data_IF_438363367512
#
_entry.id   IF_438363367512
#
_cell.length_a   1.000
_cell.length_b   1.000
_cell.length_c   1.000
_cell.angle_alpha   90.00
_cell.angle_beta   90.00
_cell.angle_gamma   90.00
#
_symmetry.space_group_name_H-M   'P 1'
#
loop_
_entity.id
_entity.type
_entity.pdbx_description
1 polymer ?
#
# COMPACT_ATOMS: atom_id res chain seq x y z
N UNK A 1 -55.04 -55.41 -6.21
CA UNK A 1 -54.12 -53.70 -6.70
C UNK A 1 -52.98 -53.71 -5.57
N UNK A 2 -51.92 -53.19 -6.21
CA UNK A 2 -50.89 -53.94 -5.50
C UNK A 2 -50.42 -52.01 -5.49
N UNK A 3 -50.18 -51.28 -4.37
CA UNK A 3 -49.92 -50.18 -4.07
C UNK A 3 -48.17 -49.93 -4.68
N UNK A 4 -48.02 -49.08 -5.21
CA UNK A 4 -46.85 -48.88 -5.96
C UNK A 4 -45.66 -47.63 -5.95
N UNK A 5 -45.95 -47.06 -4.27
CA UNK A 5 -45.29 -45.93 -3.74
C UNK A 5 -44.33 -46.80 -2.62
N UNK A 6 -43.40 -47.48 -2.64
CA UNK A 6 -42.12 -47.66 -1.76
C UNK A 6 -40.79 -47.09 -2.72
N UNK A 7 -40.46 -45.87 -2.20
CA UNK A 7 -39.53 -45.39 -2.79
C UNK A 7 -38.50 -46.41 -1.73
N UNK A 8 -37.34 -47.43 -2.50
CA UNK A 8 -36.51 -48.09 -1.71
C UNK A 8 -35.18 -46.91 -1.28
N UNK A 9 -34.72 -47.59 -0.07
CA UNK A 9 -33.14 -46.99 0.28
C UNK A 9 -32.40 -46.02 -0.95
N UNK A 10 -32.35 -46.92 -1.99
CA UNK A 10 -31.49 -47.16 -3.28
C UNK A 10 -31.71 -46.00 -3.77
N UNK A 11 -32.95 -45.66 -4.04
CA UNK A 11 -33.52 -44.61 -4.71
C UNK A 11 -32.94 -43.22 -3.95
N UNK A 12 -33.18 -43.03 -2.20
CA UNK A 12 -32.88 -42.38 -1.83
C UNK A 12 -30.97 -41.67 -1.86
N UNK A 13 -30.53 -42.79 -2.05
CA UNK A 13 -29.02 -42.69 -2.43
C UNK A 13 -28.64 -42.30 -3.35
N UNK A 14 -29.03 -42.90 -4.70
CA UNK A 14 -29.07 -41.93 -5.64
C UNK A 14 -29.78 -40.60 -6.01
N UNK A 15 -30.64 -40.09 -5.13
CA UNK A 15 -30.99 -38.76 -5.40
C UNK A 15 -30.26 -37.31 -4.12
N UNK A 16 -29.59 -38.49 -3.28
CA UNK A 16 -28.63 -37.73 -2.35
C UNK A 16 -27.64 -37.07 -3.59
N UNK A 17 -27.33 -38.52 -3.82
CA UNK A 17 -25.81 -38.38 -4.85
C UNK A 17 -25.63 -36.83 -6.18
N UNK A 18 -26.64 -37.21 -6.52
CA UNK A 18 -27.29 -35.69 -7.07
C UNK A 18 -27.25 -34.12 -6.88
N UNK A 19 -27.97 -34.34 -5.84
CA UNK A 19 -27.72 -33.06 -4.85
C UNK A 19 -26.44 -32.85 -4.49
N UNK A 20 -25.83 -33.22 -4.38
CA UNK A 20 -24.49 -33.24 -3.55
C UNK A 20 -23.34 -32.45 -5.02
N UNK A 21 -23.47 -33.28 -6.10
CA UNK A 21 -22.80 -32.98 -7.20
C UNK A 21 -23.58 -31.08 -7.66
N UNK A 22 -24.90 -30.93 -7.41
CA UNK A 22 -25.15 -29.43 -7.97
C UNK A 22 -25.12 -28.68 -6.81
N UNK A 23 -25.36 -28.93 -5.56
CA UNK A 23 -25.13 -27.86 -4.91
C UNK A 23 -23.62 -27.40 -4.20
N UNK A 24 -23.30 -28.56 -4.29
CA UNK A 24 -21.60 -28.45 -3.37
C UNK A 24 -20.31 -28.14 -4.38
N UNK A 25 -20.48 -28.18 -5.36
CA UNK A 25 -19.20 -28.45 -5.98
C UNK A 25 -19.02 -26.46 -6.91
N UNK A 26 -20.25 -26.19 -7.25
CA UNK A 26 -20.44 -24.41 -7.32
C UNK A 26 -20.52 -23.89 -6.21
N UNK A 27 -20.62 -23.79 -4.83
CA UNK A 27 -20.51 -23.41 -3.71
C UNK A 27 -19.23 -23.70 -3.46
N UNK A 28 -18.43 -24.71 -3.27
CA UNK A 28 -16.98 -24.67 -3.05
C UNK A 28 -16.07 -24.18 -4.45
N UNK A 29 -16.71 -24.17 -5.34
CA UNK A 29 -15.61 -23.00 -6.23
C UNK A 29 -15.54 -21.61 -6.12
N UNK A 30 -16.91 -21.11 -5.39
CA UNK A 30 -16.92 -19.55 -4.67
C UNK A 30 -16.32 -19.66 -3.87
N UNK A 31 -16.49 -20.23 -3.28
CA UNK A 31 -15.49 -20.10 -1.82
C UNK A 31 -14.24 -19.65 -2.25
N UNK A 32 -13.44 -20.49 -2.96
CA UNK A 32 -11.84 -20.48 -3.43
C UNK A 32 -11.86 -19.27 -4.26
N UNK A 33 -12.68 -18.75 -5.29
CA UNK A 33 -13.05 -17.47 -6.16
C UNK A 33 -12.64 -15.96 -4.52
N UNK A 34 -13.90 -16.22 -4.14
CA UNK A 34 -14.33 -15.41 -3.16
C UNK A 34 -12.43 -15.09 -2.13
N UNK A 35 -12.04 -16.29 -1.93
CA UNK A 35 -10.36 -16.38 -1.58
C UNK A 35 -9.40 -15.77 -2.75
N UNK A 36 -9.48 -15.90 -3.67
CA UNK A 36 -8.78 -15.53 -4.76
C UNK A 36 -8.80 -13.91 -4.89
N UNK A 37 -10.26 -13.48 -4.68
CA UNK A 37 -10.18 -12.50 -4.97
C UNK A 37 -10.15 -11.20 -3.69
N UNK A 38 -10.16 -11.68 -2.36
CA UNK A 38 -9.70 -11.38 -1.27
C UNK A 38 -8.07 -10.71 -1.29
N UNK A 39 -7.45 -11.63 -1.78
CA UNK A 39 -5.94 -11.80 -1.46
C UNK A 39 -5.53 -10.73 -2.66
N UNK A 40 -6.11 -10.21 -3.67
CA UNK A 40 -5.40 -9.23 -4.60
C UNK A 40 -5.55 -7.84 -4.44
N UNK A 41 -6.28 -7.12 -3.26
CA UNK A 41 -7.01 -6.43 -2.72
C UNK A 41 -6.41 -5.61 -1.27
N UNK A 42 -4.83 -6.05 -1.41
CA UNK A 42 -4.00 -5.71 0.03
C UNK A 42 -2.84 -5.15 -0.44
N UNK A 43 -2.76 -4.91 -1.38
CA UNK A 43 -1.31 -4.22 -1.63
C UNK A 43 -0.92 -2.78 -2.62
N UNK A 44 -2.09 -2.14 -2.29
CA UNK A 44 -2.65 -0.31 -2.81
C UNK A 44 -1.58 0.15 -1.18
N UNK A 45 -0.59 -0.81 -0.29
CA UNK A 45 -0.19 -0.30 1.11
C UNK A 45 0.44 1.07 0.55
N UNK A 46 0.34 2.48 -0.29
CA UNK A 46 1.08 3.59 -0.06
C UNK A 46 2.20 3.31 0.53
N UNK A 47 3.26 2.95 0.36
CA UNK A 47 4.63 3.07 0.90
C UNK A 47 4.94 4.47 1.06
N UNK A 48 5.19 5.09 2.92
CA UNK A 48 5.30 6.12 3.18
C UNK A 48 6.84 5.95 2.81
N UNK A 49 6.84 6.84 2.02
CA UNK A 49 8.69 7.47 0.99
C UNK A 49 8.92 8.50 2.48
N UNK A 50 9.34 7.79 3.36
CA UNK A 50 10.25 8.00 4.09
C UNK A 50 11.76 8.96 3.83
N UNK A 51 11.67 10.29 3.49
CA UNK A 51 12.57 10.96 3.44
C UNK A 51 13.14 11.66 4.21
N UNK A 52 14.63 11.83 4.24
CA UNK A 52 15.26 12.25 4.99
C UNK A 52 16.27 13.55 4.52
N UNK A 53 16.06 15.45 5.05
CA UNK A 53 16.28 16.03 4.27
C UNK A 53 17.62 16.67 5.13
N UNK A 54 18.71 16.93 4.53
CA UNK A 54 20.05 16.76 5.70
C UNK A 54 20.30 18.64 4.88
N UNK A 55 20.93 19.38 5.40
CA UNK A 55 21.25 20.71 5.63
C UNK A 55 22.76 20.90 5.32
N UNK A 56 22.97 20.86 4.11
CA UNK A 56 24.96 21.02 3.92
C UNK A 56 25.56 22.22 4.27
N UNK A 57 25.92 22.56 5.34
CA UNK A 57 26.30 24.44 4.88
C UNK A 57 27.75 24.52 4.55
N UNK A 58 28.46 24.08 3.99
CA UNK A 58 29.61 24.12 3.82
C UNK A 58 29.51 24.50 2.02
N UNK A 59 28.07 23.08 1.82
CA UNK A 59 27.93 23.34 0.02
C UNK A 59 27.17 23.56 -0.51
N UNK A 60 25.82 24.55 0.25
CA UNK A 60 24.83 25.50 -0.01
C UNK A 60 23.77 24.30 -0.46
N UNK A 61 23.64 23.82 -0.06
CA UNK A 61 22.66 22.51 -0.52
C UNK A 61 21.97 21.54 0.40
N UNK A 62 20.91 21.43 0.34
CA UNK A 62 19.95 20.35 0.82
C UNK A 62 20.05 18.72 0.05
N UNK A 63 20.41 17.92 1.00
CA UNK A 63 20.60 16.28 0.65
C UNK A 63 19.28 15.85 0.71
N UNK A 64 18.37 15.19 -0.01
CA UNK A 64 17.41 14.29 0.33
C UNK A 64 18.28 12.81 0.07
N UNK A 65 17.38 12.06 1.01
CA UNK A 65 17.46 10.58 0.77
C UNK A 65 16.58 9.89 1.39
N UNK A 66 16.63 8.45 0.57
CA UNK A 66 15.72 7.47 0.86
C UNK A 66 16.34 6.92 2.10
N UNK A 67 14.99 6.72 3.22
CA UNK A 67 15.76 5.96 4.21
C UNK A 67 15.56 4.30 4.04
N UNK A 68 14.83 3.47 3.13
CA UNK A 68 14.64 2.32 2.72
C UNK A 68 16.12 1.94 2.14
N UNK A 69 16.39 2.63 1.40
CA UNK A 69 17.29 2.75 0.51
C UNK A 69 18.88 2.86 1.10
N UNK A 70 18.50 3.90 1.98
CA UNK A 70 19.89 4.59 2.63
C UNK A 70 20.53 5.60 1.38
N UNK A 71 19.59 5.70 0.46
CA UNK A 71 20.94 6.70 -0.97
C UNK A 71 20.25 7.77 -1.11
N UNK A 72 21.28 8.66 -1.66
CA UNK A 72 20.78 9.96 -1.88
C UNK A 72 19.90 9.81 -3.44
N UNK A 73 18.83 10.57 -2.93
CA UNK A 73 17.67 10.79 -3.86
C UNK A 73 17.49 12.49 -4.87
N UNK A 74 18.06 13.31 -4.13
CA UNK A 74 18.21 14.46 -4.64
C UNK A 74 19.13 15.39 -4.54
N UNK A 75 19.56 16.23 -4.48
CA UNK A 75 20.43 17.67 -3.67
C UNK A 75 20.06 18.86 -4.60
N UNK A 76 18.88 19.84 -3.38
CA UNK A 76 18.50 20.95 -3.67
C UNK A 76 20.02 22.28 -3.73
N UNK A 77 19.89 22.93 -4.12
CA UNK A 77 20.31 23.90 -4.60
C UNK A 77 19.79 24.94 -3.25
N UNK A 78 20.12 26.18 -2.21
CA UNK A 78 19.77 26.96 -1.06
C UNK A 78 20.84 28.42 -0.93
N UNK A 79 20.80 28.74 -0.29
CA UNK A 79 21.16 30.00 0.21
C UNK A 79 22.54 29.61 0.88
N UNK A 80 23.57 30.80 1.73
CA UNK A 80 24.75 30.27 1.98
C UNK A 80 24.23 30.24 3.28
N UNK A 81 25.30 29.07 3.46
CA UNK A 81 25.08 28.38 4.83
C UNK A 81 24.14 28.04 5.51
N UNK A 82 23.07 26.98 5.03
CA UNK A 82 21.57 26.62 5.28
C UNK A 82 22.39 25.98 7.04
N UNK A 83 21.15 25.70 8.09
CA UNK A 83 21.59 25.31 9.03
C UNK A 83 20.80 24.83 9.82
N UNK A 84 19.40 24.73 9.59
CA UNK A 84 18.45 23.57 9.71
C UNK A 84 17.45 23.49 9.09
N UNK A 85 16.77 22.57 9.11
CA UNK A 85 15.25 22.18 8.40
C UNK A 85 13.91 22.08 9.28
N UNK A 86 13.11 22.80 8.81
CA UNK A 86 11.49 22.81 9.17
C UNK A 86 10.79 22.47 8.73
N UNK A 87 9.98 21.41 8.97
CA UNK A 87 8.80 21.28 7.87
C UNK A 87 7.30 21.67 8.45
N UNK A 88 6.45 21.44 7.52
CA UNK A 88 5.30 21.85 8.03
C UNK A 88 4.38 20.76 8.31
N UNK A 89 3.09 20.64 9.58
CA UNK A 89 2.79 19.96 10.03
C UNK A 89 1.97 18.79 8.56
N UNK A 90 1.57 19.09 7.49
CA UNK A 90 0.93 18.39 6.61
C UNK A 90 2.10 17.93 5.82
N UNK A 91 3.61 18.10 6.22
CA UNK A 91 4.77 17.76 5.25
C UNK A 91 4.78 18.28 3.94
N UNK A 92 4.42 18.65 3.35
CA UNK A 92 4.30 19.54 1.73
C UNK A 92 5.32 20.52 1.71
N UNK A 93 6.14 21.19 2.63
CA UNK A 93 6.63 22.13 2.81
C UNK A 93 8.02 22.26 3.35
N UNK A 94 9.42 22.55 3.07
CA UNK A 94 10.46 22.48 3.96
C UNK A 94 10.94 23.98 4.03
N UNK A 95 11.15 24.60 5.35
CA UNK A 95 12.13 26.00 5.30
C UNK A 95 13.12 25.60 5.67
N UNK A 96 14.24 26.20 4.83
CA UNK A 96 16.00 25.97 5.50
C UNK A 96 16.28 27.73 5.75
N UNK A 97 16.42 28.04 6.65
CA UNK A 97 17.13 29.58 7.11
C UNK A 97 18.28 29.55 6.47
N UNK A 98 19.01 30.34 5.27
CA UNK A 98 20.30 30.13 5.26
C UNK A 98 21.28 31.70 6.00
N UNK A 99 21.90 31.25 6.82
CA UNK A 99 22.61 32.25 7.72
C UNK A 99 23.65 33.12 7.40
N UNK A 100 23.68 32.78 6.21
CA UNK A 100 24.94 33.88 5.41
C UNK A 100 24.40 34.51 3.85
N UNK A 101 22.95 34.53 4.04
CA UNK A 101 22.21 34.93 2.99
C UNK A 101 20.78 36.06 3.03
N UNK A 102 20.60 36.09 4.42
CA UNK A 102 19.97 36.65 4.93
C UNK A 102 18.73 36.57 4.66
N UNK A 103 18.05 35.45 4.39
CA UNK A 103 17.03 34.86 3.50
C UNK A 103 16.38 33.41 4.11
N UNK A 104 15.24 32.67 3.65
CA UNK A 104 14.82 31.41 4.07
C UNK A 104 14.84 30.69 2.61
N UNK A 105 15.68 29.57 2.32
CA UNK A 105 14.55 28.65 1.01
C UNK A 105 13.49 27.99 1.43
N UNK A 106 12.52 28.17 0.74
CA UNK A 106 11.27 26.79 0.93
C UNK A 106 11.09 25.79 -0.45
N UNK A 107 11.25 24.85 0.56
CA UNK A 107 11.51 23.53 -0.60
C UNK A 107 9.94 22.77 -0.79
N UNK A 108 9.40 22.31 -1.65
CA UNK A 108 8.53 21.72 -1.96
C UNK A 108 8.85 20.56 -1.72
N UNK A 109 8.20 19.60 -1.17
CA UNK A 109 8.30 17.89 -0.87
C UNK A 109 7.42 16.89 -1.54
N UNK A 110 7.17 17.49 -2.10
CA UNK A 110 5.68 16.69 -3.00
C UNK A 110 6.00 16.55 -4.18
N UNK A 111 7.33 16.90 -4.73
CA UNK A 111 7.60 16.99 -6.46
C UNK A 111 9.04 16.73 -6.44
#
# INVERSE_FOLDING_TARGET
MKNQNLITLADICEQMRGFNRLVWKPLSLMLLVLLLIGIAWSAAAAQSQQRVYIANQCQNIVTVLDTATNSVIATIPVGLRPYRVAFTPDGTRAYVPNASSDNVSVINTTT
#
